data_IF_332103675291
#
_entry.id   IF_332103675291
#
_cell.length_a   1.000
_cell.length_b   1.000
_cell.length_c   1.000
_cell.angle_alpha   90.00
_cell.angle_beta   90.00
_cell.angle_gamma   90.00
#
_symmetry.space_group_name_H-M   'P 1'
#
loop_
_entity.id
_entity.type
_entity.pdbx_description
1 polymer ?
#
# COMPACT_ATOMS: atom_id res chain seq x y z
N UNK A 1 -12.95 5.75 23.47
CA UNK A 1 -13.62 5.56 22.35
C UNK A 1 -12.42 5.35 21.28
N UNK A 2 -12.44 3.98 20.51
CA UNK A 2 -12.05 3.24 20.13
C UNK A 2 -11.63 3.91 18.16
N UNK A 3 -10.23 4.49 18.05
CA UNK A 3 -10.24 4.72 16.36
C UNK A 3 -10.57 3.95 15.86
N UNK A 4 -10.72 3.57 14.51
CA UNK A 4 -10.72 2.98 13.29
C UNK A 4 -9.66 3.29 12.40
N UNK A 5 -8.48 2.76 12.17
CA UNK A 5 -7.48 2.81 11.14
C UNK A 5 -7.79 2.32 10.20
N UNK A 6 -8.22 3.09 8.96
CA UNK A 6 -7.56 1.95 7.50
C UNK A 6 -6.51 2.46 6.97
N UNK A 7 -6.19 1.30 5.97
CA UNK A 7 -5.15 1.61 5.08
C UNK A 7 -5.89 0.81 3.99
N UNK A 8 -5.61 1.32 2.71
CA UNK A 8 -6.35 0.84 1.37
C UNK A 8 -5.37 1.66 -0.14
N UNK A 9 -5.26 0.56 -1.14
CA UNK A 9 -4.92 0.89 -2.12
C UNK A 9 -5.63 0.27 -3.80
N UNK A 10 -5.88 0.82 -4.34
CA UNK A 10 -6.88 0.21 -5.90
C UNK A 10 -5.38 1.37 -7.12
N UNK A 11 -5.04 0.05 -7.63
CA UNK A 11 -4.32 0.50 -8.70
C UNK A 11 -6.02 0.87 -9.83
N UNK A 12 -6.30 1.72 -10.42
CA UNK A 12 -7.78 1.81 -11.67
C UNK A 12 -7.01 3.10 -12.13
N UNK A 13 -7.78 3.06 -13.67
CA UNK A 13 -7.84 4.15 -14.31
C UNK A 13 -8.36 5.41 -13.67
N UNK A 14 -8.16 6.66 -12.95
CA UNK A 14 -8.39 7.84 -13.05
C UNK A 14 -8.24 9.04 -13.83
N UNK A 15 -9.43 9.33 -15.01
CA UNK A 15 -9.23 10.67 -15.66
C UNK A 15 -10.10 11.95 -14.91
N UNK A 16 -10.84 11.72 -14.34
CA UNK A 16 -11.66 13.08 -13.43
C UNK A 16 -11.05 13.39 -11.79
N UNK A 17 -9.95 13.05 -11.93
CA UNK A 17 -9.39 13.51 -10.83
C UNK A 17 -9.56 14.95 -10.34
N UNK A 18 -9.47 15.60 -11.06
CA UNK A 18 -9.79 17.41 -10.45
C UNK A 18 -11.10 17.66 -9.91
N UNK A 19 -12.26 16.48 -9.96
CA UNK A 19 -13.74 16.68 -9.37
C UNK A 19 -13.58 15.65 -8.60
N UNK A 20 -13.06 14.78 -8.79
CA UNK A 20 -13.15 13.34 -7.62
C UNK A 20 -12.57 14.44 -5.99
N UNK A 21 -11.28 14.69 -6.23
CA UNK A 21 -10.33 15.50 -5.46
C UNK A 21 -11.72 16.23 -4.23
N UNK A 22 -11.85 17.33 -4.98
CA UNK A 22 -12.91 18.21 -4.31
C UNK A 22 -14.04 17.32 -3.36
N UNK A 23 -14.73 16.65 -4.09
CA UNK A 23 -16.13 16.31 -3.82
C UNK A 23 -15.28 14.87 -2.46
N UNK A 24 -14.09 13.76 -2.41
CA UNK A 24 -13.46 13.17 -1.56
C UNK A 24 -13.55 13.99 -0.56
N UNK A 25 -12.88 14.95 -0.55
CA UNK A 25 -12.30 16.32 0.27
C UNK A 25 -13.46 16.73 1.60
N UNK A 26 -14.22 16.95 0.92
CA UNK A 26 -15.86 17.37 1.29
C UNK A 26 -16.80 16.29 2.08
N UNK A 27 -16.78 14.97 1.79
CA UNK A 27 -16.86 13.71 2.21
C UNK A 27 -16.28 13.64 3.25
N UNK A 28 -15.07 13.45 3.60
CA UNK A 28 -14.26 13.62 4.73
C UNK A 28 -14.13 14.60 5.61
N UNK A 29 -14.25 15.26 5.70
CA UNK A 29 -14.75 16.57 6.27
C UNK A 29 -15.79 16.72 7.14
N UNK A 30 -17.06 16.10 6.17
CA UNK A 30 -18.36 16.19 7.06
C UNK A 30 -18.75 14.88 7.81
N UNK A 31 -17.75 14.03 7.09
CA UNK A 31 -17.77 13.24 8.05
C UNK A 31 -16.30 13.50 9.58
N UNK A 32 -15.91 13.99 9.65
CA UNK A 32 -14.82 14.50 10.67
C UNK A 32 -13.44 13.46 10.12
N UNK A 33 -13.21 12.29 9.43
CA UNK A 33 -12.39 12.04 9.30
C UNK A 33 -10.74 12.57 9.35
N UNK A 34 -9.68 12.07 9.98
CA UNK A 34 -8.61 12.53 9.19
C UNK A 34 -7.58 11.72 8.93
N UNK A 35 -6.55 11.84 7.88
CA UNK A 35 -5.71 11.44 7.00
C UNK A 35 -5.44 12.15 5.64
N UNK A 36 -4.83 10.73 4.97
CA UNK A 36 -4.31 11.26 3.62
C UNK A 36 -4.97 10.04 2.59
N UNK A 37 -5.64 10.99 1.52
CA UNK A 37 -6.06 10.20 -0.19
C UNK A 37 -5.45 10.95 -0.58
N UNK A 38 -4.43 9.79 -1.88
CA UNK A 38 -3.58 9.87 -2.28
C UNK A 38 -4.42 9.66 -4.04
N UNK A 39 -4.95 10.77 -4.82
CA UNK A 39 -4.94 10.32 -6.19
C UNK A 39 -4.61 10.91 -7.34
N UNK A 40 -3.78 9.63 -8.37
CA UNK A 40 -3.06 10.00 -9.43
C UNK A 40 -3.91 8.93 -10.00
N UNK A 41 -3.51 9.52 -12.21
CA UNK A 41 -4.31 8.68 -12.71
C UNK A 41 -3.93 7.29 -12.88
N UNK A 42 -3.07 6.74 -12.25
CA UNK A 42 -3.26 5.10 -12.24
C UNK A 42 -3.86 4.85 -10.96
N UNK A 43 -4.45 5.61 -9.97
CA UNK A 43 -5.69 4.82 -8.67
C UNK A 43 -5.55 5.68 -7.74
N UNK A 44 -5.91 4.66 -6.57
CA UNK A 44 -5.70 5.50 -5.03
C UNK A 44 -5.47 4.96 -4.10
N UNK A 45 -4.77 6.04 -3.34
CA UNK A 45 -4.02 5.24 -2.06
C UNK A 45 -4.63 5.90 -0.99
N UNK A 46 -5.04 5.27 0.19
CA UNK A 46 -5.55 6.13 1.64
C UNK A 46 -5.05 5.87 2.58
N UNK A 47 -5.18 6.12 3.30
CA UNK A 47 -4.69 6.18 5.07
C UNK A 47 -5.91 7.39 5.87
N UNK A 48 -6.66 6.59 6.68
CA UNK A 48 -8.15 7.22 7.03
C UNK A 48 -8.75 7.02 8.63
N UNK A 49 -8.42 7.84 8.77
CA UNK A 49 -9.27 7.29 10.77
C UNK A 49 -10.02 8.10 11.29
N UNK A 50 -11.00 7.09 11.65
CA UNK A 50 -12.14 7.75 12.49
C UNK A 50 -12.94 6.73 13.69
N UNK A 51 -14.16 7.02 14.29
CA UNK A 51 -15.10 6.34 14.48
C UNK A 51 -15.42 5.48 13.20
N UNK A 52 -15.95 4.05 13.63
CA UNK A 52 -16.30 2.77 12.97
C UNK A 52 -17.75 3.45 12.19
N UNK A 53 -18.32 4.55 12.69
CA UNK A 53 -19.66 4.88 11.71
C UNK A 53 -19.01 5.62 10.57
N UNK A 54 -17.81 6.86 11.30
CA UNK A 54 -17.65 7.24 9.93
C UNK A 54 -16.65 6.41 8.67
N UNK A 55 -16.04 5.59 9.34
CA UNK A 55 -15.35 4.99 8.17
C UNK A 55 -16.41 4.26 7.56
N UNK A 56 -17.11 3.43 8.13
CA UNK A 56 -18.42 2.71 7.04
C UNK A 56 -19.48 3.72 6.21
N UNK A 57 -19.50 4.78 6.81
CA UNK A 57 -20.46 5.49 5.49
C UNK A 57 -18.78 6.08 4.40
N UNK A 58 -17.97 5.98 5.08
CA UNK A 58 -17.66 6.64 4.01
C UNK A 58 -16.78 5.48 2.97
N UNK A 59 -16.51 4.47 3.40
CA UNK A 59 -16.44 3.19 2.66
C UNK A 59 -17.60 3.28 1.84
N UNK A 60 -19.00 3.07 2.46
CA UNK A 60 -20.11 2.98 1.53
C UNK A 60 -20.37 3.86 0.50
N UNK A 61 -19.92 5.04 1.07
CA UNK A 61 -20.36 6.18 -0.30
C UNK A 61 -19.14 5.75 -1.28
N UNK A 62 -18.18 5.29 -1.36
CA UNK A 62 -17.00 5.30 -2.04
C UNK A 62 -16.54 3.98 -2.97
N UNK A 63 -17.59 2.69 -2.04
CA UNK A 63 -18.23 1.58 -3.33
C UNK A 63 -19.14 2.12 -3.75
N UNK A 64 -19.88 3.12 -3.85
CA UNK A 64 -21.08 3.19 -4.89
C UNK A 64 -20.36 3.87 -6.00
N UNK A 65 -19.35 4.13 -6.36
CA UNK A 65 -18.63 4.26 -7.53
C UNK A 65 -17.74 3.13 -7.81
N UNK A 66 -18.10 2.36 -8.86
CA UNK A 66 -17.80 1.35 -9.79
C UNK A 66 -16.50 1.14 -10.04
N UNK A 67 -15.61 2.15 -9.86
CA UNK A 67 -14.28 1.92 -9.45
C UNK A 67 -13.53 1.55 -8.72
N UNK A 68 -14.34 1.70 -7.52
CA UNK A 68 -14.06 1.23 -6.06
C UNK A 68 -14.52 0.13 -5.25
N UNK A 69 -15.57 -0.01 -6.05
CA UNK A 69 -16.47 -0.96 -5.21
C UNK A 69 -16.03 -2.21 -4.67
N UNK A 70 -14.87 -2.86 -5.26
CA UNK A 70 -13.85 -3.74 -4.86
C UNK A 70 -12.43 -3.10 -4.30
N UNK A 71 -12.48 -2.22 -3.42
CA UNK A 71 -11.65 -1.53 -2.32
C UNK A 71 -11.89 -2.55 -1.24
N UNK A 72 -10.79 -2.97 -0.74
CA UNK A 72 -10.57 -3.51 0.61
C UNK A 72 -10.04 -2.68 1.29
N UNK A 73 -10.52 -1.99 3.01
CA UNK A 73 -9.55 -1.84 3.38
C UNK A 73 -8.68 -2.67 4.63
N UNK A 74 -7.61 -2.85 4.90
CA UNK A 74 -6.59 -3.33 6.21
C UNK A 74 -7.11 -2.01 7.73
N UNK A 75 -7.53 -2.82 8.50
CA UNK A 75 -8.29 -2.04 9.78
C UNK A 75 -7.01 -2.18 11.14
N UNK A 76 -6.68 -1.08 11.39
CA UNK A 76 -6.07 -1.49 12.70
C UNK A 76 -6.75 -0.38 13.87
N UNK A 77 -6.57 -0.45 15.00
CA UNK A 77 -7.57 0.07 16.62
C UNK A 77 -6.33 0.97 17.12
N UNK A 78 -6.71 2.26 17.15
CA UNK A 78 -5.41 2.80 18.23
C UNK A 78 -6.76 3.99 19.57
N UNK A 79 -6.19 4.20 20.64
CA UNK A 79 -6.52 5.05 21.64
C UNK A 79 -6.99 6.47 21.20
N UNK A 80 -5.92 6.82 20.64
CA UNK A 80 -5.59 8.32 19.97
C UNK A 80 -6.08 8.05 18.56
N UNK A 81 -6.00 9.13 17.93
CA UNK A 81 -6.15 9.58 16.25
C UNK A 81 -5.10 10.41 16.22
N UNK A 82 -4.45 9.42 14.74
CA UNK A 82 -2.79 9.19 14.16
C UNK A 82 -2.60 10.93 13.49
N UNK A 83 -3.93 11.11 13.38
CA UNK A 83 -3.92 12.51 11.78
C UNK A 83 -4.38 13.77 12.44
N UNK A 84 -3.46 14.53 12.61
CA UNK A 84 -3.76 15.74 12.85
C UNK A 84 -4.64 16.73 11.91
N UNK A 85 -4.79 16.37 10.52
CA UNK A 85 -5.57 16.95 9.72
C UNK A 85 -6.34 16.01 8.45
N UNK A 86 -7.06 16.12 7.83
CA UNK A 86 -7.34 15.56 6.59
C UNK A 86 -6.61 15.95 5.77
N UNK A 87 -5.99 15.47 4.06
CA UNK A 87 -5.44 15.81 2.83
C UNK A 87 -5.93 14.89 1.84
N UNK A 88 -6.38 16.02 0.77
CA UNK A 88 -6.95 15.02 -0.43
C UNK A 88 -5.99 15.43 -1.68
N UNK A 89 -5.03 14.67 -1.89
CA UNK A 89 -3.96 15.34 -2.82
C UNK A 89 -3.98 14.40 -4.09
N UNK A 90 -4.10 15.60 -5.39
CA UNK A 90 -3.60 14.82 -6.62
C UNK A 90 -2.17 14.38 -6.33
N UNK A 91 -1.46 13.69 -7.52
CA UNK A 91 -0.11 13.26 -7.43
C UNK A 91 0.01 12.77 -8.65
N UNK A 92 1.37 12.71 -9.32
CA UNK A 92 1.70 11.71 -10.38
C UNK A 92 1.53 10.34 -10.13
N UNK A 93 2.04 9.87 -9.48
CA UNK A 93 1.71 8.05 -8.77
C UNK A 93 1.44 7.98 -7.08
N UNK A 94 0.71 7.18 -6.96
CA UNK A 94 -0.05 6.62 -5.99
C UNK A 94 1.06 6.07 -4.52
N UNK A 95 1.97 5.84 -5.33
CA UNK A 95 3.41 5.09 -5.00
C UNK A 95 4.47 5.38 -6.28
N UNK A 96 5.45 6.62 -5.53
CA UNK A 96 6.11 7.39 -6.56
C UNK A 96 7.51 5.83 -6.55
N UNK A 97 7.63 5.20 -8.02
CA UNK A 97 8.46 4.60 -8.22
C UNK A 97 9.31 4.85 -9.45
N UNK A 98 8.67 6.21 -9.87
CA UNK A 98 9.28 6.95 -11.17
C UNK A 98 9.87 5.83 -12.55
N UNK A 99 8.53 4.68 -12.40
CA UNK A 99 8.80 3.95 -13.49
C UNK A 99 7.80 3.85 -14.78
N UNK A 100 7.52 5.01 -15.78
CA UNK A 100 6.20 5.06 -16.10
C UNK A 100 5.81 4.02 -17.01
N UNK A 101 6.62 2.72 -17.38
CA UNK A 101 6.44 1.75 -17.86
C UNK A 101 5.52 0.78 -17.25
N UNK A 102 5.32 0.62 -15.96
CA UNK A 102 4.85 -0.25 -14.83
C UNK A 102 3.59 0.02 -14.76
N UNK A 103 1.93 -0.76 -15.53
CA UNK A 103 1.26 -0.68 -15.39
C UNK A 103 0.36 -2.15 -14.05
N UNK A 104 0.02 -1.11 -13.26
CA UNK A 104 -0.05 -2.31 -11.81
C UNK A 104 -1.61 -3.05 -12.42
N UNK A 105 -2.38 -2.12 -12.88
CA UNK A 105 -3.86 -2.80 -13.46
C UNK A 105 -3.54 -3.83 -14.35
N UNK A 106 -2.55 -3.52 -15.10
CA UNK A 106 -2.38 -5.19 -16.24
C UNK A 106 -2.08 -6.31 -15.73
N UNK A 107 -2.25 -6.61 -14.06
CA UNK A 107 -1.63 -7.77 -13.89
C UNK A 107 -1.08 -7.60 -12.09
N UNK A 108 -1.59 -8.15 -10.97
CA UNK A 108 -0.96 -8.06 -10.06
C UNK A 108 -0.02 -9.74 -9.77
N UNK A 109 1.08 -8.99 -9.00
CA UNK A 109 2.31 -10.43 -9.33
C UNK A 109 1.41 -11.27 -8.14
N UNK A 110 1.96 -12.63 -8.58
CA UNK A 110 1.46 -13.56 -7.28
C UNK A 110 0.85 -13.14 -5.71
N UNK A 111 0.51 -13.88 -4.73
CA UNK A 111 0.60 -13.51 -3.60
C UNK A 111 0.06 -14.81 -2.71
N UNK A 112 1.40 -14.66 -1.79
CA UNK A 112 1.49 -15.41 -0.67
C UNK A 112 0.80 -15.49 0.74
N UNK A 113 -0.03 -16.37 1.23
CA UNK A 113 -1.04 -16.14 2.65
C UNK A 113 -0.10 -16.20 3.78
N UNK A 114 0.02 -15.17 4.58
CA UNK A 114 1.09 -15.09 5.90
C UNK A 114 1.23 -16.44 6.36
N UNK A 115 0.37 -17.30 6.54
CA UNK A 115 0.90 -19.12 7.16
C UNK A 115 1.60 -19.68 5.62
N UNK A 116 1.90 -19.18 4.77
CA UNK A 116 2.22 -20.38 4.04
C UNK A 116 3.63 -19.68 3.70
N UNK A 117 4.07 -18.18 3.87
CA UNK A 117 5.62 -17.31 3.92
C UNK A 117 5.81 -18.03 5.08
N UNK A 118 4.92 -18.29 6.72
CA UNK A 118 6.03 -18.05 7.56
C UNK A 118 6.54 -19.77 7.65
N UNK A 119 6.00 -20.55 6.82
CA UNK A 119 6.23 -22.22 6.96
C UNK A 119 7.18 -22.27 5.71
N UNK A 120 7.61 -21.25 4.59
CA UNK A 120 8.69 -20.95 3.70
C UNK A 120 9.73 -20.12 4.22
N UNK A 121 9.55 -19.61 4.95
CA UNK A 121 11.18 -18.76 5.81
C UNK A 121 11.40 -19.59 6.58
N UNK A 122 10.64 -20.41 7.54
CA UNK A 122 11.25 -21.46 8.51
C UNK A 122 11.93 -22.41 7.64
N UNK A 123 11.25 -22.93 6.40
CA UNK A 123 11.84 -23.98 6.28
C UNK A 123 13.03 -23.96 4.97
N UNK A 124 12.92 -22.75 4.48
CA UNK A 124 14.35 -21.75 3.63
C UNK A 124 13.90 -22.22 2.21
N UNK A 125 12.44 -22.71 1.62
CA UNK A 125 12.08 -22.73 0.30
C UNK A 125 10.53 -22.95 0.34
N UNK A 126 10.30 -22.84 -1.04
CA UNK A 126 8.98 -22.54 -1.08
C UNK A 126 8.31 -24.32 -1.55
N UNK A 127 7.09 -24.28 -2.23
CA UNK A 127 6.45 -25.72 -2.15
C UNK A 127 6.64 -26.22 -3.19
N UNK A 128 7.51 -25.83 -4.12
CA UNK A 128 8.00 -26.63 -5.29
C UNK A 128 9.66 -26.58 -4.73
N UNK A 129 10.26 -26.63 -3.93
CA UNK A 129 12.02 -26.46 -3.48
C UNK A 129 13.25 -25.64 -3.84
N UNK A 130 12.24 -24.40 -4.29
CA UNK A 130 12.95 -23.15 -4.85
C UNK A 130 13.76 -22.11 -3.25
N UNK A 131 15.19 -21.81 -3.24
CA UNK A 131 15.37 -21.08 -2.15
C UNK A 131 14.50 -19.82 -1.88
N UNK A 132 13.92 -19.33 -0.85
CA UNK A 132 13.19 -18.38 -0.35
C UNK A 132 14.09 -16.83 -0.30
N UNK A 133 13.90 -15.95 -0.64
CA UNK A 133 14.59 -14.61 -0.41
C UNK A 133 13.61 -13.41 -0.12
N UNK A 134 13.36 -13.37 0.92
CA UNK A 134 13.04 -11.88 1.13
C UNK A 134 13.98 -10.74 0.89
N UNK A 135 12.84 -9.73 0.17
CA UNK A 135 13.51 -8.84 -0.33
C UNK A 135 12.39 -7.55 1.23
N UNK A 136 13.47 -6.79 1.38
CA UNK A 136 12.69 -5.53 2.15
C UNK A 136 12.59 -4.45 1.19
N UNK A 137 11.95 -3.86 1.00
CA UNK A 137 11.69 -2.59 -0.38
C UNK A 137 11.14 -1.63 0.38
N UNK A 138 11.34 -1.46 1.73
CA UNK A 138 10.94 -0.39 2.39
C UNK A 138 12.33 0.53 2.81
N UNK A 139 12.03 1.76 3.03
CA UNK A 139 13.21 2.86 3.32
C UNK A 139 13.88 2.19 4.84
N UNK A 140 15.03 2.90 4.92
CA UNK A 140 15.94 2.57 5.76
C UNK A 140 15.53 2.45 6.85
N UNK A 141 14.71 3.94 7.60
CA UNK A 141 14.08 3.78 8.76
C UNK A 141 12.97 2.88 8.95
N UNK A 142 12.15 2.65 8.14
CA UNK A 142 11.32 1.66 8.71
C UNK A 142 11.93 -0.21 9.12
N UNK A 143 12.77 -0.14 8.14
CA UNK A 143 13.48 -1.48 8.16
C UNK A 143 14.49 -1.25 9.83
N UNK A 144 15.36 -0.22 9.85
CA UNK A 144 15.72 -0.11 11.54
C UNK A 144 14.66 -0.31 12.68
N UNK A 145 13.29 0.06 12.56
CA UNK A 145 12.72 -0.16 13.07
C UNK A 145 11.77 -1.94 14.15
N UNK A 146 11.72 -2.33 12.48
CA UNK A 146 12.01 -3.78 12.21
C UNK A 146 11.84 -4.56 10.85
N UNK A 147 12.47 -5.67 10.95
CA UNK A 147 12.57 -6.34 9.27
C UNK A 147 12.51 -7.82 9.69
N UNK A 148 11.79 -8.44 8.93
CA UNK A 148 11.78 -9.88 9.49
C UNK A 148 13.56 -10.62 9.28
N UNK A 149 13.60 -11.78 10.11
CA UNK A 149 14.57 -12.19 9.89
C UNK A 149 15.16 -12.62 8.24
N UNK A 150 16.42 -12.17 8.34
CA UNK A 150 17.20 -12.51 6.70
C UNK A 150 17.28 -12.10 5.48
N UNK A 151 15.86 -11.25 5.71
CA UNK A 151 15.47 -10.20 4.74
C UNK A 151 16.49 -9.37 4.22
N UNK A 152 16.89 -8.96 2.80
CA UNK A 152 17.44 -8.20 2.03
C UNK A 152 16.48 -7.09 2.11
N UNK A 153 17.95 -6.04 2.46
CA UNK A 153 17.82 -4.81 2.73
C UNK A 153 18.49 -3.90 1.90
N UNK A 154 18.28 -2.96 1.25
CA UNK A 154 18.79 -2.07 0.54
C UNK A 154 19.26 -0.63 1.02
N UNK A 155 19.31 -0.53 2.17
CA UNK A 155 19.43 0.95 2.63
C UNK A 155 19.11 1.98 1.94
N UNK A 156 17.69 2.32 1.44
CA UNK A 156 16.84 3.22 0.82
C UNK A 156 16.53 4.46 1.41
N UNK A 157 16.84 5.85 1.17
CA UNK A 157 15.73 6.93 1.80
C UNK A 157 14.41 7.05 1.13
N UNK A 158 14.14 6.32 -0.09
CA UNK A 158 13.36 6.62 -0.90
C UNK A 158 12.76 5.41 -2.09
N UNK A 159 11.58 4.69 -1.90
CA UNK A 159 10.97 3.85 -2.38
C UNK A 159 11.57 3.85 -4.16
N UNK A 160 11.79 5.14 -4.70
CA UNK A 160 12.39 5.23 -6.03
C UNK A 160 13.65 4.99 -6.33
N UNK A 161 14.42 5.05 -5.45
CA UNK A 161 15.64 4.23 -5.23
C UNK A 161 15.71 3.12 -5.67
N UNK A 162 14.63 1.71 -5.07
CA UNK A 162 14.46 0.60 -5.16
C UNK A 162 14.86 0.09 -6.81
N UNK A 163 14.19 0.21 -7.83
CA UNK A 163 14.74 -0.31 -9.00
C UNK A 163 15.92 -0.61 -9.78
N UNK A 164 16.67 0.81 -9.00
CA UNK A 164 18.45 0.70 -9.32
C UNK A 164 18.71 -0.22 -8.69
N UNK A 165 18.79 -0.28 -7.08
CA UNK A 165 19.28 -1.08 -6.37
C UNK A 165 18.87 -2.49 -6.55
N UNK A 166 17.70 -2.93 -6.77
CA UNK A 166 17.49 -4.40 -7.25
C UNK A 166 18.58 -5.00 -8.29
N UNK A 167 18.02 -4.22 -9.28
CA UNK A 167 19.08 -4.42 -10.86
C UNK A 167 20.09 -4.69 -10.53
N UNK A 168 21.43 -3.99 -9.48
CA UNK A 168 22.52 -4.27 -9.62
C UNK A 168 22.72 -6.07 -9.56
N UNK A 169 21.63 -6.42 -8.44
CA UNK A 169 21.73 -8.09 -7.60
C UNK A 169 21.00 -8.59 -8.32
N UNK A 170 20.24 -8.55 -9.41
CA UNK A 170 19.11 -9.31 -10.18
C UNK A 170 19.37 -10.80 -10.55
N UNK A 171 21.09 -10.91 -10.61
CA UNK A 171 21.26 -12.49 -11.00
C UNK A 171 21.46 -13.33 -9.57
N UNK A 172 21.26 -12.84 -8.45
CA UNK A 172 21.38 -12.91 -7.05
C UNK A 172 19.85 -13.86 -6.92
N UNK A 173 19.15 -13.34 -7.59
CA UNK A 173 17.57 -14.22 -7.22
C UNK A 173 17.10 -14.96 -8.73
N UNK A 174 18.22 -15.10 -9.48
CA UNK A 174 17.70 -16.36 -10.21
C UNK A 174 17.41 -17.85 -9.80
N UNK A 175 16.32 -18.02 -10.24
CA UNK A 175 16.07 -19.50 -9.28
C UNK A 175 15.23 -19.63 -8.28
N UNK A 176 15.28 -18.50 -7.39
CA UNK A 176 14.83 -18.43 -6.38
C UNK A 176 13.08 -17.88 -6.10
N UNK A 177 12.90 -18.04 -5.01
CA UNK A 177 10.96 -17.29 -5.19
C UNK A 177 11.55 -16.36 -3.76
N UNK A 178 11.34 -14.95 -4.52
CA UNK A 178 11.40 -13.63 -4.17
C UNK A 178 10.14 -13.24 -3.58
N UNK A 179 10.04 -13.16 -1.94
CA UNK A 179 8.90 -12.54 -1.47
C UNK A 179 9.58 -11.07 -0.77
#
# INVERSE_FOLDING_TARGET
MQIVNISAYKFVTLEDIETLRPVMRERCDAAGLKGTILLAPEGINMFLAGTREQIDEFMAWLHADARFADIASKESLSENQPFKRMLVRAKKEIITMKMPLIRPEAGRAPSVRPVDLKRWLDQGHDDEGRPVVMLDTRNAFEVAVGTFDKAVEYGIDKFSEFPPAVAENMAEFEGKTIV
#
